data_IF_196994384640
#
_entry.id   IF_196994384640
#
_cell.length_a   1.000
_cell.length_b   1.000
_cell.length_c   1.000
_cell.angle_alpha   90.00
_cell.angle_beta   90.00
_cell.angle_gamma   90.00
#
_symmetry.space_group_name_H-M   'P 1'
#
loop_
_entity.id
_entity.type
_entity.pdbx_description
1 polymer ?
#
# COMPACT_ATOMS: atom_id res chain seq x y z
N UNK A 1 17.55 6.60 -16.42
CA UNK A 1 17.78 6.36 -14.72
C UNK A 1 16.43 5.16 -14.79
N UNK A 2 16.77 3.79 -14.25
CA UNK A 2 15.47 3.26 -14.66
C UNK A 2 15.17 2.76 -13.11
N UNK A 3 14.94 3.65 -12.37
CA UNK A 3 14.95 2.94 -10.66
C UNK A 3 13.20 2.69 -10.77
N UNK A 4 12.66 3.65 -12.09
CA UNK A 4 10.90 2.75 -11.47
C UNK A 4 10.75 2.00 -12.57
N UNK A 5 10.78 0.86 -12.74
CA UNK A 5 10.56 -0.38 -13.16
C UNK A 5 9.01 -1.04 -12.68
N UNK A 6 8.34 -1.79 -13.84
CA UNK A 6 7.42 -2.32 -12.73
C UNK A 6 8.01 -3.94 -11.31
N UNK A 7 8.80 -4.03 -11.84
CA UNK A 7 9.59 -4.88 -10.93
C UNK A 7 9.96 -4.36 -9.71
N UNK A 8 10.71 -2.72 -9.85
CA UNK A 8 11.05 -2.38 -8.30
C UNK A 8 9.66 -2.25 -7.69
N UNK A 9 8.72 -1.38 -8.27
CA UNK A 9 7.75 -1.28 -7.95
C UNK A 9 6.76 -2.27 -7.18
N UNK A 10 6.86 -3.47 -7.69
CA UNK A 10 6.22 -4.46 -7.12
C UNK A 10 7.01 -5.30 -5.77
N UNK A 11 8.38 -4.83 -6.06
CA UNK A 11 9.39 -5.06 -4.65
C UNK A 11 9.08 -3.63 -3.37
N UNK A 12 8.80 -2.70 -4.17
CA UNK A 12 8.06 -1.86 -3.35
C UNK A 12 7.21 -2.15 -2.35
N UNK A 13 5.95 -2.71 -3.24
CA UNK A 13 4.81 -2.83 -2.34
C UNK A 13 4.83 -3.89 -1.69
N UNK A 14 5.93 -4.91 -1.76
CA UNK A 14 6.02 -5.92 -1.10
C UNK A 14 6.04 -5.73 0.69
N UNK A 15 7.58 -4.66 0.38
CA UNK A 15 8.30 -4.54 1.62
C UNK A 15 7.18 -3.42 2.23
N UNK A 16 6.29 -2.87 1.11
CA UNK A 16 5.61 -1.76 1.91
C UNK A 16 4.20 -2.67 2.65
N UNK A 17 4.23 -3.49 2.92
CA UNK A 17 2.78 -4.94 3.09
C UNK A 17 3.73 -5.58 4.26
N UNK A 18 4.91 -5.87 4.33
CA UNK A 18 5.54 -6.28 5.24
C UNK A 18 5.61 -5.68 6.10
N UNK A 19 6.26 -4.14 5.87
CA UNK A 19 6.21 -3.39 7.21
C UNK A 19 5.04 -2.73 7.80
N UNK A 20 3.98 -2.60 6.94
CA UNK A 20 2.85 -2.34 7.44
C UNK A 20 2.02 -3.07 8.59
N UNK A 21 2.57 -4.43 8.08
CA UNK A 21 1.57 -6.06 9.03
C UNK A 21 2.07 -5.65 10.50
N UNK A 22 4.03 -5.68 10.26
CA UNK A 22 5.11 -5.83 11.51
C UNK A 22 4.69 -4.73 12.05
N UNK A 23 4.43 -3.28 11.78
CA UNK A 23 3.95 -2.09 12.55
C UNK A 23 2.91 -2.05 12.71
N UNK A 24 1.53 -2.76 12.42
CA UNK A 24 0.64 -3.00 13.11
C UNK A 24 0.15 -3.73 13.93
N UNK A 25 0.99 -4.76 13.71
CA UNK A 25 1.28 -5.85 15.10
C UNK A 25 1.98 -5.04 15.93
N UNK A 26 2.86 -4.40 16.25
CA UNK A 26 3.29 -3.63 17.34
C UNK A 26 2.75 -2.77 17.99
N UNK A 27 1.90 -2.05 17.32
CA UNK A 27 0.41 -1.20 17.15
C UNK A 27 -0.56 -1.70 18.50
N UNK A 28 -0.70 -2.83 17.73
CA UNK A 28 -2.06 -4.06 18.29
C UNK A 28 -1.61 -4.30 19.72
N UNK A 29 -0.16 -4.81 19.37
CA UNK A 29 0.40 -5.26 21.37
C UNK A 29 0.33 -4.17 21.80
N UNK A 30 0.74 -3.33 21.71
CA UNK A 30 0.88 -1.74 22.49
C UNK A 30 -0.63 -1.45 23.40
N UNK A 31 -1.51 -1.38 22.19
CA UNK A 31 -2.40 -1.17 22.62
C UNK A 31 -3.79 -2.50 22.93
N UNK A 32 -2.75 -3.50 23.07
CA UNK A 32 -3.71 -4.71 23.88
C UNK A 32 -4.57 -5.68 23.00
N UNK A 33 -4.98 -5.12 21.90
CA UNK A 33 -5.79 -5.37 20.78
C UNK A 33 -5.26 -6.60 19.80
N UNK A 34 -4.69 -7.43 20.16
CA UNK A 34 -3.52 -8.27 19.41
C UNK A 34 -4.57 -9.30 19.39
N UNK A 35 -5.41 -9.41 18.16
CA UNK A 35 -6.50 -10.34 18.19
C UNK A 35 -6.65 -10.69 16.84
N UNK A 36 -6.26 -12.31 16.82
CA UNK A 36 -6.82 -12.69 15.68
C UNK A 36 -7.96 -12.72 14.40
N UNK A 37 -8.48 -11.75 14.97
CA UNK A 37 -9.30 -11.44 13.85
C UNK A 37 -9.23 -10.50 12.97
N UNK A 38 -8.34 -9.62 14.01
CA UNK A 38 -7.49 -7.81 13.08
C UNK A 38 -6.82 -8.45 12.47
N UNK A 39 -5.61 -9.63 12.83
CA UNK A 39 -4.78 -9.87 12.14
C UNK A 39 -5.12 -10.36 10.50
N UNK A 40 -6.51 -11.27 10.60
CA UNK A 40 -6.95 -11.86 9.52
C UNK A 40 -7.63 -11.10 8.62
N UNK A 41 -8.32 -9.70 8.89
CA UNK A 41 -8.85 -8.68 8.45
C UNK A 41 -7.69 -8.67 7.47
N UNK A 42 -6.49 -8.11 7.68
CA UNK A 42 -5.97 -7.31 6.99
C UNK A 42 -5.22 -8.52 6.61
N UNK A 43 -4.77 -9.60 6.66
CA UNK A 43 -4.36 -10.48 5.71
C UNK A 43 -5.29 -10.98 4.75
N UNK A 44 -6.61 -10.59 4.63
CA UNK A 44 -7.48 -10.72 3.32
C UNK A 44 -7.10 -9.69 3.20
N UNK A 45 -7.74 -8.41 3.38
CA UNK A 45 -7.40 -7.20 2.25
C UNK A 45 -6.33 -7.07 1.74
N UNK A 46 -5.05 -7.74 2.12
CA UNK A 46 -3.70 -8.02 1.40
C UNK A 46 -4.12 -8.92 -0.11
N UNK A 47 -4.59 -9.71 0.65
CA UNK A 47 -4.74 -11.14 -0.51
C UNK A 47 -5.87 -10.33 -1.49
N UNK A 48 -6.70 -9.60 -0.98
CA UNK A 48 -7.81 -8.73 -2.38
C UNK A 48 -6.77 -8.23 -3.12
N UNK A 49 -6.01 -6.77 -2.71
CA UNK A 49 -5.00 -6.19 -3.65
C UNK A 49 -4.14 -7.56 -4.16
N UNK A 50 -3.51 -8.20 -3.98
CA UNK A 50 -2.84 -9.19 -4.66
C UNK A 50 -3.91 -9.40 -5.70
N UNK A 51 -4.83 -10.31 -5.49
CA UNK A 51 -5.48 -10.85 -6.68
C UNK A 51 -6.07 -9.81 -8.03
N UNK A 52 -6.28 -8.12 -7.29
CA UNK A 52 -6.41 -7.49 -8.71
C UNK A 52 -5.22 -7.21 -9.15
N UNK A 53 -3.78 -7.12 -8.57
CA UNK A 53 -2.88 -6.53 -9.32
C UNK A 53 -2.54 -7.79 -10.17
N UNK A 54 -3.16 -9.18 -9.93
CA UNK A 54 -2.66 -10.70 -10.86
C UNK A 54 -3.62 -10.38 -12.13
N UNK A 55 -4.82 -9.92 -11.58
CA UNK A 55 -5.74 -9.61 -13.03
C UNK A 55 -5.01 -8.96 -13.63
N UNK A 56 -4.95 -7.67 -13.40
CA UNK A 56 -4.19 -6.52 -14.36
C UNK A 56 -3.00 -7.08 -14.88
N UNK A 57 -2.39 -7.96 -14.07
CA UNK A 57 -0.84 -8.61 -14.78
C UNK A 57 -0.96 -9.44 -15.67
N UNK A 58 -2.65 -9.93 -16.13
CA UNK A 58 -2.79 -11.07 -17.41
C UNK A 58 -3.17 -10.35 -17.95
N UNK A 59 -4.07 -9.02 -17.80
CA UNK A 59 -4.68 -8.60 -18.89
C UNK A 59 -3.96 -7.73 -19.58
N UNK A 60 -2.63 -7.53 -18.91
CA UNK A 60 -1.46 -6.74 -19.59
C UNK A 60 -0.92 -6.98 -20.33
N UNK A 61 -0.40 -8.70 -20.09
CA UNK A 61 -0.14 -9.51 -20.50
C UNK A 61 -1.03 -9.71 -21.75
N UNK A 62 -1.34 -10.06 -22.29
CA UNK A 62 -2.87 -10.63 -22.82
C UNK A 62 -3.13 -9.29 -24.41
N UNK A 63 -3.11 -7.71 -23.63
CA UNK A 63 -3.64 -6.55 -24.07
C UNK A 63 -2.16 -6.02 -24.29
N UNK A 64 -1.81 -5.77 -24.80
CA UNK A 64 -0.17 -4.57 -24.60
C UNK A 64 -0.88 -3.04 -24.91
N UNK A 65 -0.47 -2.30 -23.92
CA UNK A 65 -0.80 -0.93 -23.90
C UNK A 65 -1.51 -0.39 -22.28
N UNK A 66 -1.60 -1.81 -21.73
CA UNK A 66 -2.70 -1.37 -20.63
C UNK A 66 -1.72 -1.14 -19.10
N UNK A 67 -0.19 -1.10 -19.07
CA UNK A 67 0.98 -1.21 -18.25
C UNK A 67 0.86 0.36 -17.62
N UNK A 68 0.61 1.33 -18.20
CA UNK A 68 0.09 2.50 -17.13
C UNK A 68 -0.89 2.35 -16.55
N UNK A 69 -2.11 1.74 -16.28
CA UNK A 69 -2.79 1.64 -15.73
C UNK A 69 -2.17 0.48 -14.67
N UNK A 70 -1.75 -0.85 -14.68
CA UNK A 70 -1.18 -1.85 -13.78
C UNK A 70 -0.11 -0.48 -12.80
N UNK A 71 0.80 0.19 -13.45
CA UNK A 71 1.36 1.12 -12.55
C UNK A 71 0.63 2.03 -11.70
N UNK A 72 0.01 2.71 -11.79
CA UNK A 72 -0.85 3.92 -11.69
C UNK A 72 -1.66 2.84 -10.08
N UNK A 73 -1.87 1.91 -10.47
CA UNK A 73 -2.84 1.20 -9.25
C UNK A 73 -1.38 0.73 -7.73
N UNK A 74 -0.83 -0.12 -8.83
CA UNK A 74 0.40 -0.24 -7.62
C UNK A 74 1.16 1.09 -7.07
N UNK A 75 1.48 1.79 -7.58
CA UNK A 75 1.54 2.89 -7.18
C UNK A 75 0.71 3.52 -5.86
N UNK A 76 -0.63 3.29 -6.36
CA UNK A 76 -2.01 3.97 -5.34
C UNK A 76 -1.29 2.86 -3.99
N UNK A 77 -1.23 1.68 -4.30
CA UNK A 77 -1.43 0.75 -3.15
C UNK A 77 -0.35 1.00 -2.26
N UNK A 78 1.04 1.43 -2.91
CA UNK A 78 1.96 1.91 -2.19
C UNK A 78 2.32 3.22 -1.59
N UNK A 79 1.58 3.78 -2.26
CA UNK A 79 1.25 5.41 -1.07
C UNK A 79 -0.18 5.05 -0.39
N UNK A 80 -1.14 4.23 -0.09
CA UNK A 80 -1.60 3.32 1.10
C UNK A 80 -1.44 2.47 1.65
N UNK A 81 -0.50 2.27 1.28
CA UNK A 81 0.51 1.07 3.08
C UNK A 81 1.35 2.24 3.64
N UNK A 82 2.31 3.52 2.54
CA UNK A 82 3.01 4.52 3.22
C UNK A 82 2.26 5.27 4.09
N UNK A 83 1.14 5.27 3.89
CA UNK A 83 0.49 6.19 4.88
C UNK A 83 0.04 5.21 6.18
N UNK A 84 -0.46 3.88 5.81
CA UNK A 84 -0.89 3.26 6.97
C UNK A 84 0.41 3.11 7.67
N UNK A 85 1.18 2.86 7.12
CA UNK A 85 2.36 2.43 8.19
C UNK A 85 3.26 4.01 9.09
N UNK A 86 3.21 4.90 8.23
CA UNK A 86 3.37 6.38 9.27
C UNK A 86 1.74 6.64 9.91
N UNK A 87 0.44 6.02 10.12
CA UNK A 87 -0.36 5.97 10.74
C UNK A 87 0.07 5.31 11.92
N UNK A 88 1.01 3.84 11.93
CA UNK A 88 1.47 3.26 12.88
C UNK A 88 2.29 3.77 13.29
N UNK A 89 2.88 4.29 13.05
CA UNK A 89 4.30 4.83 13.64
C UNK A 89 4.23 6.32 14.30
N UNK A 90 2.84 6.63 14.04
CA UNK A 90 2.47 7.87 15.05
C UNK A 90 1.84 7.57 16.34
N UNK A 91 1.30 6.10 16.32
CA UNK A 91 0.61 5.66 17.25
C UNK A 91 1.33 5.02 18.35
N UNK A 92 2.83 4.68 17.72
CA UNK A 92 3.84 4.66 18.95
C UNK A 92 4.78 5.51 18.68
N UNK A 93 4.37 7.04 18.73
CA UNK A 93 5.18 8.17 19.44
C UNK A 93 6.33 8.16 18.64
N UNK A 94 6.44 7.75 17.23
CA UNK A 94 7.86 8.04 16.48
C UNK A 94 7.41 9.59 15.83
N UNK A 95 8.22 10.63 15.85
CA UNK A 95 7.93 11.74 15.20
C UNK A 95 7.79 11.48 13.77
N UNK A 96 6.88 12.12 12.90
CA UNK A 96 6.76 12.24 11.60
C UNK A 96 6.34 13.48 11.71
N UNK A 97 7.51 14.56 10.35
CA UNK A 97 7.18 15.60 10.11
C UNK A 97 5.78 15.81 8.68
N UNK A 98 4.82 16.77 9.61
CA UNK A 98 3.28 17.00 8.90
C UNK A 98 3.15 16.85 7.16
N UNK A 99 4.72 17.66 6.84
CA UNK A 99 4.67 17.79 5.13
C UNK A 99 4.77 16.30 4.45
N UNK A 100 5.19 15.52 5.31
CA UNK A 100 5.31 13.86 4.49
C UNK A 100 4.19 13.57 4.71
N UNK A 101 3.44 13.40 5.75
CA UNK A 101 2.21 12.54 5.86
C UNK A 101 0.95 13.68 5.00
N UNK A 102 1.09 14.81 4.62
CA UNK A 102 0.50 15.21 3.62
C UNK A 102 0.66 15.03 2.47
N UNK A 103 2.10 14.67 2.01
CA UNK A 103 2.67 14.21 0.98
C UNK A 103 1.90 13.22 0.44
N UNK A 104 1.83 12.05 1.43
CA UNK A 104 1.07 10.74 1.44
C UNK A 104 -0.70 10.82 0.82
N UNK A 105 -0.78 11.53 1.93
CA UNK A 105 -2.71 11.88 1.49
C UNK A 105 -2.97 12.22 0.22
N UNK A 106 -2.20 13.57 -0.33
CA UNK A 106 -2.43 13.94 -1.56
C UNK A 106 -2.64 12.95 -2.59
N UNK A 107 -1.06 12.05 -2.37
CA UNK A 107 -0.91 11.36 -3.16
C UNK A 107 -2.04 10.12 -3.71
N UNK A 108 -3.15 9.54 -1.87
CA UNK A 108 -3.68 8.78 -2.23
C UNK A 108 -5.05 9.78 -2.90
N UNK A 109 -5.14 10.55 -2.37
CA UNK A 109 -6.44 11.45 -3.41
C UNK A 109 -6.48 11.64 -4.74
N UNK A 110 -5.12 11.78 -5.08
CA UNK A 110 -5.12 12.20 -6.60
C UNK A 110 -5.77 11.18 -7.35
N UNK A 111 -5.21 9.80 -6.34
CA UNK A 111 -5.00 8.71 -7.00
C UNK A 111 -6.99 8.01 -7.49
N UNK A 112 -7.60 8.53 -5.97
CA UNK A 112 -8.73 7.91 -5.80
C UNK A 112 -9.56 8.68 -6.49
N UNK A 113 -9.55 9.98 -7.09
CA UNK A 113 -9.86 10.95 -7.88
C UNK A 113 -9.98 10.61 -9.45
N UNK A 114 -8.91 10.14 -9.88
CA UNK A 114 -9.03 9.82 -11.14
C UNK A 114 -9.79 8.74 -10.90
N UNK A 115 -9.79 7.75 -10.06
CA UNK A 115 -10.47 6.35 -10.29
C UNK A 115 -12.08 6.38 -10.41
N UNK A 116 -12.33 7.67 -9.78
CA UNK A 116 -13.98 7.64 -9.54
C UNK A 116 -14.66 8.38 -10.82
N UNK A 117 -13.28 8.89 -11.52
CA UNK A 117 -13.54 9.47 -12.19
C UNK A 117 -13.80 8.78 -13.96
#
# INVERSE_FOLDING_TARGET
MELITLENLFLLFFGAIIIDFITGVIVGAKEGRLKSRTCSNGIFRTMGEFVILAIFLCIDHLIPGISGMLSTFVIGFIFKEGLSIIENLIKLDVYIPNSIKKMLEVGVDKIENKEVK
#
